data_IF_546990045357
#
_entry.id   IF_546990045357
#
_cell.length_a   1.000
_cell.length_b   1.000
_cell.length_c   1.000
_cell.angle_alpha   90.00
_cell.angle_beta   90.00
_cell.angle_gamma   90.00
#
_symmetry.space_group_name_H-M   'P 1'
#
loop_
_entity.id
_entity.type
_entity.pdbx_description
1 polymer ?
#
# COMPACT_ATOMS: atom_id res chain seq x y z
N UNK A 1 6.69 -14.64 4.83
CA UNK A 1 7.21 -14.60 3.11
C UNK A 1 5.88 -14.43 2.80
N UNK A 2 5.13 -15.11 2.25
CA UNK A 2 3.76 -14.14 1.42
C UNK A 2 3.39 -12.74 1.78
N UNK A 3 2.98 -12.65 2.81
CA UNK A 3 2.63 -11.20 3.56
C UNK A 3 3.19 -9.67 2.82
N UNK A 4 4.74 -10.27 2.75
CA UNK A 4 5.60 -9.31 2.44
C UNK A 4 5.46 -9.20 1.32
N UNK A 5 5.07 -9.97 0.14
CA UNK A 5 5.39 -9.46 -1.12
C UNK A 5 3.98 -9.00 -1.33
N UNK A 6 2.58 -9.50 -0.85
CA UNK A 6 1.44 -8.53 -0.78
C UNK A 6 1.51 -7.17 -0.19
N UNK A 7 2.35 -7.18 0.68
CA UNK A 7 2.67 -5.49 0.75
C UNK A 7 3.56 -4.47 -0.15
N UNK A 8 4.87 -5.28 -0.57
CA UNK A 8 5.66 -5.03 -1.83
C UNK A 8 4.21 -4.34 -2.55
N UNK A 9 3.00 -5.43 -3.28
CA UNK A 9 2.99 -5.15 -4.40
C UNK A 9 1.22 -4.45 -3.99
N UNK A 10 0.87 -4.14 -2.83
CA UNK A 10 0.36 -3.03 -2.11
C UNK A 10 0.83 -1.64 -2.57
N UNK A 11 1.53 -1.47 -2.10
CA UNK A 11 2.61 -0.61 -2.02
C UNK A 11 2.67 -0.41 -3.48
N UNK A 12 2.92 -0.55 -4.22
CA UNK A 12 3.22 -0.46 -5.70
C UNK A 12 2.27 -0.15 -6.45
N UNK A 13 1.02 -1.13 -5.70
CA UNK A 13 -0.39 -0.32 -6.50
C UNK A 13 -0.87 0.71 -6.37
N UNK A 14 -0.44 1.44 -4.82
CA UNK A 14 -0.89 3.03 -4.09
C UNK A 14 -0.09 3.79 -4.80
N UNK A 15 1.23 3.44 -5.21
CA UNK A 15 2.15 4.43 -6.14
C UNK A 15 2.01 4.50 -7.68
N UNK A 16 1.42 3.05 -7.98
CA UNK A 16 0.80 3.54 -9.59
C UNK A 16 -0.69 4.26 -9.56
N UNK A 17 -1.29 3.84 -8.04
CA UNK A 17 -2.48 4.77 -8.11
C UNK A 17 -2.59 5.96 -8.80
N UNK A 18 -1.66 7.16 -8.03
CA UNK A 18 -1.00 8.49 -8.15
C UNK A 18 -1.27 8.43 -9.85
N UNK A 19 -0.86 7.63 -10.44
CA UNK A 19 -0.60 7.74 -11.95
C UNK A 19 -1.74 7.59 -12.99
N UNK A 20 -2.88 6.43 -12.43
CA UNK A 20 -3.69 5.75 -13.18
C UNK A 20 -5.12 6.32 -12.78
N UNK A 21 -5.17 6.69 -11.52
CA UNK A 21 -6.77 6.75 -11.19
C UNK A 21 -7.22 5.85 -10.65
N UNK A 22 -6.78 4.62 -10.99
CA UNK A 22 -7.81 2.84 -10.69
C UNK A 22 -6.42 1.91 -10.85
N UNK A 23 -6.59 1.19 -9.23
CA UNK A 23 -5.83 -0.03 -9.35
C UNK A 23 -6.58 -1.03 -8.76
N UNK A 24 -6.26 -2.11 -9.16
CA UNK A 24 -6.51 -3.33 -8.45
C UNK A 24 -5.42 -4.27 -8.11
N UNK A 25 -5.69 -4.07 -6.79
CA UNK A 25 -4.67 -5.09 -5.66
C UNK A 25 -5.53 -6.33 -5.52
N UNK A 26 -4.08 -7.10 -5.86
CA UNK A 26 -4.56 -8.51 -5.24
C UNK A 26 -3.43 -9.22 -4.45
N UNK A 27 -3.66 -10.15 -3.39
CA UNK A 27 -3.28 -10.62 -2.56
C UNK A 27 -1.90 -11.48 -3.27
N UNK A 28 -1.02 -11.92 -2.97
CA UNK A 28 0.22 -12.54 -3.62
C UNK A 28 -0.63 -14.29 -3.77
N UNK A 29 -1.11 -14.35 -2.63
CA UNK A 29 -1.80 -15.98 -2.38
C UNK A 29 -3.27 -15.58 -3.38
N UNK A 30 -3.90 -14.58 -3.49
CA UNK A 30 -4.98 -14.46 -4.24
C UNK A 30 -6.35 -14.24 -2.96
N UNK A 31 -5.97 -14.97 -1.59
CA UNK A 31 -7.08 -14.80 -0.68
C UNK A 31 -7.36 -13.27 -0.41
N UNK A 32 -7.05 -12.21 -0.99
CA UNK A 32 -8.31 -10.77 -0.80
C UNK A 32 -7.39 -10.28 -1.88
N UNK A 33 -8.59 -9.17 -2.46
CA UNK A 33 -8.12 -8.16 -3.45
C UNK A 33 -9.20 -6.66 -2.93
N UNK A 34 -8.40 -6.42 -3.41
CA UNK A 34 -9.13 -4.53 -3.34
C UNK A 34 -8.77 -3.82 -4.34
N UNK A 35 -9.87 -3.00 -4.54
CA UNK A 35 -9.63 -2.03 -5.77
C UNK A 35 -9.87 -0.54 -5.14
N UNK A 36 -8.53 0.45 -5.58
CA UNK A 36 -8.77 1.64 -5.22
C UNK A 36 -9.02 2.69 -6.47
N UNK A 37 -9.65 3.69 -5.93
CA UNK A 37 -10.11 4.61 -7.30
C UNK A 37 -10.03 5.96 -6.75
N UNK A 38 -9.40 6.55 -7.83
CA UNK A 38 -9.58 8.14 -7.59
C UNK A 38 -10.72 8.85 -8.28
N UNK A 39 -11.70 9.36 -7.17
CA UNK A 39 -13.02 10.36 -7.68
C UNK A 39 -13.21 11.38 -6.96
N UNK A 40 -13.87 12.28 -7.67
CA UNK A 40 -14.26 13.54 -6.43
C UNK A 40 -13.71 14.23 -5.75
N UNK A 41 -11.59 13.89 -5.84
CA UNK A 41 -10.94 15.02 -5.09
C UNK A 41 -10.22 13.84 -4.22
N UNK A 42 -11.15 12.65 -4.09
CA UNK A 42 -10.89 11.57 -3.03
C UNK A 42 -10.25 10.43 -3.38
N UNK A 43 -10.06 9.25 -2.98
CA UNK A 43 -9.71 7.97 -2.91
C UNK A 43 -10.65 6.63 -1.87
N UNK A 44 -11.36 6.31 -3.00
CA UNK A 44 -12.71 5.28 -2.73
C UNK A 44 -11.50 3.51 -2.62
N UNK A 45 -12.35 3.04 -1.97
CA UNK A 45 -11.75 1.74 -1.64
C UNK A 45 -13.09 0.69 -1.80
N UNK A 46 -13.04 -0.18 -2.83
CA UNK A 46 -13.85 -1.46 -3.05
C UNK A 46 -13.50 -2.78 -3.02
N UNK A 47 -13.86 -3.57 -2.07
CA UNK A 47 -13.83 -4.94 -1.74
C UNK A 47 -15.09 -5.46 -1.98
N UNK A 48 -15.35 -6.58 -2.19
CA UNK A 48 -16.36 -7.62 -1.96
C UNK A 48 -17.83 -7.13 -1.78
N UNK A 49 -18.10 -5.85 -3.08
CA UNK A 49 -19.45 -5.10 -3.02
C UNK A 49 -19.57 -4.14 -2.07
N UNK A 50 -18.76 -4.27 -0.93
CA UNK A 50 -18.34 -2.83 0.07
C UNK A 50 -17.84 -1.80 -0.66
N UNK A 51 -18.09 -0.44 -0.46
CA UNK A 51 -17.35 0.84 -0.87
C UNK A 51 -17.30 1.31 0.18
N UNK A 52 -15.46 2.19 0.70
CA UNK A 52 -15.08 2.56 1.48
C UNK A 52 -14.61 4.36 0.98
N UNK A 53 -14.81 5.73 1.65
CA UNK A 53 -14.61 6.60 1.48
C UNK A 53 -15.91 8.07 0.70
N UNK A 54 -15.07 9.27 0.43
CA UNK A 54 -13.84 9.56 -0.26
C UNK A 54 -12.84 9.94 1.22
N UNK A 55 -11.29 9.12 0.59
CA UNK A 55 -10.47 9.51 1.79
C UNK A 55 -9.49 10.24 1.22
N UNK A 56 -9.00 11.03 1.81
CA UNK A 56 -7.67 12.09 1.32
C UNK A 56 -6.77 11.06 0.93
N UNK A 57 -6.09 11.08 0.09
CA UNK A 57 -4.79 10.13 -1.19
C UNK A 57 -3.72 10.42 0.04
N UNK A 58 -3.34 11.57 0.59
CA UNK A 58 -2.00 11.61 1.60
C UNK A 58 -2.17 10.43 2.88
N UNK A 59 -3.56 10.91 3.43
CA UNK A 59 -4.16 10.55 4.45
C UNK A 59 -4.05 8.43 4.45
N UNK A 60 -4.46 8.19 2.87
CA UNK A 60 -4.65 7.32 3.30
C UNK A 60 -3.29 6.22 3.46
N UNK A 61 -2.13 6.75 2.15
CA UNK A 61 -0.90 6.14 2.13
C UNK A 61 -0.35 6.37 3.24
N UNK A 62 -0.26 7.65 4.21
CA UNK A 62 -0.02 7.11 5.82
C UNK A 62 0.06 6.18 6.24
N UNK A 63 -1.74 5.80 6.59
CA UNK A 63 -2.44 5.09 7.34
C UNK A 63 -1.73 3.73 6.84
N UNK A 64 -1.78 3.56 5.70
CA UNK A 64 -1.21 1.82 5.27
C UNK A 64 0.49 2.17 5.26
N UNK A 65 1.21 2.98 5.55
CA UNK A 65 2.64 3.18 6.10
C UNK A 65 2.80 2.47 7.29
N UNK A 66 1.68 3.42 8.09
CA UNK A 66 1.77 2.76 9.71
C UNK A 66 1.26 1.69 10.13
N UNK A 67 0.30 1.29 9.31
CA UNK A 67 0.20 -0.46 9.40
C UNK A 67 0.92 -1.21 8.97
N UNK A 68 1.86 -0.92 7.80
CA UNK A 68 2.84 -1.57 7.68
C UNK A 68 4.05 -1.61 8.66
N UNK A 69 4.76 -0.61 9.42
CA UNK A 69 5.22 -0.14 10.10
C UNK A 69 4.36 -0.93 11.45
N UNK A 70 3.74 -1.16 12.01
CA UNK A 70 3.03 -1.42 13.09
C UNK A 70 3.66 -2.90 13.26
N UNK A 71 2.96 -3.36 11.97
CA UNK A 71 2.97 -5.21 11.39
C UNK A 71 4.30 -5.52 11.90
N UNK A 72 5.21 -4.83 11.23
CA UNK A 72 6.92 -4.91 11.39
C UNK A 72 7.62 -4.52 12.46
N UNK A 73 7.38 -3.95 13.55
CA UNK A 73 7.38 -3.63 15.11
C UNK A 73 6.68 -4.98 15.84
N UNK A 74 5.79 -5.26 15.33
CA UNK A 74 4.77 -5.90 16.15
C UNK A 74 5.31 -7.50 16.56
N UNK A 75 6.91 -7.88 15.74
CA UNK A 75 7.23 -9.16 15.56
C UNK A 75 7.20 -10.06 14.31
N UNK A 76 6.39 -9.51 13.20
CA UNK A 76 6.25 -9.73 12.18
C UNK A 76 7.60 -9.69 11.17
N UNK A 77 8.76 -9.21 11.40
CA UNK A 77 9.84 -8.84 10.79
C UNK A 77 10.83 -9.79 10.03
N UNK A 78 10.96 -9.99 8.89
CA UNK A 78 11.66 -10.89 8.16
C UNK A 78 13.14 -10.47 8.86
N UNK A 79 13.60 -12.23 9.10
CA UNK A 79 14.92 -12.97 9.13
C UNK A 79 15.94 -11.75 8.23
N UNK A 80 17.25 -11.36 8.72
CA UNK A 80 18.16 -10.60 8.31
C UNK A 80 18.80 -11.12 6.57
N UNK A 81 18.25 -12.64 6.21
CA UNK A 81 18.75 -13.72 5.35
C UNK A 81 17.20 -13.71 4.37
N UNK A 82 16.24 -13.23 4.73
CA UNK A 82 15.47 -13.29 3.72
C UNK A 82 15.38 -12.26 2.63
N UNK A 83 15.24 -13.06 1.24
CA UNK A 83 16.09 -12.39 -0.31
C UNK A 83 14.50 -11.15 -0.36
N UNK A 84 13.18 -11.42 0.42
CA UNK A 84 11.94 -10.83 0.18
C UNK A 84 12.38 -9.36 0.73
N UNK A 85 13.68 -9.26 1.93
CA UNK A 85 13.65 -8.17 2.67
C UNK A 85 14.00 -6.95 1.65
N UNK A 86 15.08 -7.01 1.23
CA UNK A 86 15.56 -5.73 0.03
C UNK A 86 14.66 -5.09 -0.50
N UNK A 87 13.24 -6.09 -1.28
CA UNK A 87 12.37 -5.66 -1.60
C UNK A 87 11.33 -4.69 -0.67
N UNK A 88 11.14 -5.67 0.17
CA UNK A 88 10.31 -4.96 1.03
C UNK A 88 10.90 -3.40 1.90
N UNK A 89 12.35 -3.22 2.14
CA UNK A 89 12.56 -2.23 2.47
C UNK A 89 12.63 -0.92 1.28
N UNK A 90 12.58 -1.53 0.38
CA UNK A 90 12.72 -0.61 -0.82
C UNK A 90 11.67 -0.20 -1.22
N UNK A 91 10.40 -1.07 -1.14
CA UNK A 91 8.94 -0.17 -1.34
C UNK A 91 8.32 0.49 -0.08
N UNK A 92 8.76 -0.05 1.27
CA UNK A 92 8.58 1.21 2.52
C UNK A 92 9.30 2.49 1.76
N UNK A 93 10.71 2.85 1.36
CA UNK A 93 11.24 3.74 0.72
C UNK A 93 10.68 4.91 -0.03
N UNK A 94 9.97 4.36 -1.06
CA UNK A 94 9.59 4.45 -2.17
C UNK A 94 7.95 4.95 -1.71
N UNK A 95 7.12 3.99 -0.47
CA UNK A 95 6.18 4.78 -0.43
C UNK A 95 6.12 6.39 0.36
N UNK A 96 7.36 6.34 1.31
CA UNK A 96 7.63 7.54 2.03
C UNK A 96 8.06 8.58 0.75
N UNK A 97 8.48 8.61 -0.01
CA UNK A 97 9.33 9.51 -0.67
C UNK A 97 7.87 9.80 -1.58
N UNK A 98 6.91 8.57 -2.06
CA UNK A 98 5.70 9.29 -2.39
C UNK A 98 4.98 10.59 -1.58
N UNK A 99 4.99 10.03 -0.20
CA UNK A 99 4.00 10.49 0.80
C UNK A 99 4.65 12.42 0.91
N UNK A 100 6.08 12.10 0.76
CA UNK A 100 6.95 13.37 0.91
C UNK A 100 6.63 14.14 -0.47
N UNK A 101 6.38 13.80 -1.80
CA UNK A 101 6.38 14.13 -2.60
C UNK A 101 4.88 14.79 -2.62
N UNK A 102 4.09 14.21 -2.36
CA UNK A 102 2.71 14.39 -2.31
C UNK A 102 2.31 15.56 -1.34
N UNK A 103 3.30 16.09 -0.31
CA UNK A 103 2.81 16.98 0.71
C UNK A 103 3.89 18.63 0.33
N UNK A 104 4.34 18.31 -0.89
CA UNK A 104 5.06 19.47 -1.84
C UNK A 104 4.41 20.00 -3.05
N UNK A 105 3.42 19.08 -3.19
CA UNK A 105 2.32 19.72 -4.68
C UNK A 105 1.31 20.11 -3.76
#
# INVERSE_FOLDING_TARGET
MMIYLSMVGLIDSLLTLSKKRKVNFVAVDSSFSVMFRVNGGGVYIESTGERMGPFSFVELMKSILDGVVVFVNGGGGLGGEDSVLGDFNGAIDDLKRGIEGLQRS
#
